data_IF_819049899200
#
_entry.id   IF_819049899200
#
_cell.length_a   1.000
_cell.length_b   1.000
_cell.length_c   1.000
_cell.angle_alpha   90.00
_cell.angle_beta   90.00
_cell.angle_gamma   90.00
#
_symmetry.space_group_name_H-M   'P 1'
#
loop_
_entity.id
_entity.type
_entity.pdbx_description
1 polymer ?
#
# COMPACT_ATOMS: atom_id res chain seq x y z
N UNK A 1 -31.55 -23.17 19.71
CA UNK A 1 -31.71 -22.89 18.78
C UNK A 1 -32.75 -21.50 18.59
N UNK A 2 -32.87 -20.40 18.42
CA UNK A 2 -33.82 -19.78 17.77
C UNK A 2 -33.30 -18.70 17.19
N UNK A 3 -33.95 -18.56 16.10
CA UNK A 3 -34.16 -17.46 15.13
C UNK A 3 -33.52 -16.38 14.55
N UNK A 4 -32.91 -16.39 13.13
CA UNK A 4 -32.15 -15.40 12.50
C UNK A 4 -33.94 -14.35 12.23
N UNK A 5 -33.47 -13.45 12.13
CA UNK A 5 -34.10 -12.16 11.09
C UNK A 5 -34.15 -10.96 11.60
N UNK A 6 -33.64 -9.96 10.98
CA UNK A 6 -33.60 -8.87 10.17
C UNK A 6 -32.78 -8.29 9.55
N UNK A 7 -32.53 -8.14 8.51
CA UNK A 7 -32.35 -7.67 7.47
C UNK A 7 -33.12 -5.03 6.99
N UNK A 8 -32.41 -4.81 7.82
CA UNK A 8 -32.76 -3.13 7.51
C UNK A 8 -31.82 -2.53 6.88
N UNK A 9 -32.02 -2.71 5.75
CA UNK A 9 -31.29 -1.80 4.14
C UNK A 9 -31.74 -0.68 4.41
N UNK A 10 -30.48 1.23 5.14
CA UNK A 10 -30.99 2.12 5.17
C UNK A 10 -30.83 2.63 3.71
N UNK A 11 -31.55 2.59 3.10
CA UNK A 11 -31.44 3.82 1.97
C UNK A 11 -31.16 4.78 2.10
N UNK A 12 -30.36 5.82 1.63
CA UNK A 12 -30.12 7.23 2.05
C UNK A 12 -30.67 8.13 0.79
N UNK A 13 -31.69 8.75 1.26
CA UNK A 13 -32.43 9.59 -0.15
C UNK A 13 -31.92 10.53 -0.97
N UNK A 14 -31.58 10.40 -1.74
CA UNK A 14 -31.15 11.32 -3.45
C UNK A 14 -31.19 12.86 -3.13
N UNK A 15 -30.13 12.96 -2.99
CA UNK A 15 -30.14 14.43 -3.26
C UNK A 15 -30.10 15.16 -4.79
N UNK A 16 -31.61 15.59 -4.47
CA UNK A 16 -32.10 16.52 -5.48
C UNK A 16 -31.55 18.36 -5.10
N UNK A 17 -30.68 18.70 -6.39
CA UNK A 17 -30.59 20.01 -6.33
C UNK A 17 -29.10 20.84 -6.69
N UNK A 18 -29.14 20.34 -8.40
CA UNK A 18 -27.73 21.08 -9.17
C UNK A 18 -28.65 22.13 -9.62
N UNK A 19 -29.08 23.31 -10.04
CA UNK A 19 -29.42 24.01 -10.65
C UNK A 19 -27.90 24.45 -11.30
N UNK A 20 -28.35 24.38 -13.30
CA UNK A 20 -27.07 24.43 -14.10
C UNK A 20 -27.65 25.35 -14.57
N UNK A 21 -27.24 26.82 -14.59
CA UNK A 21 -27.39 27.88 -15.65
C UNK A 21 -26.68 27.78 -16.89
N UNK A 22 -27.13 28.61 -18.09
CA UNK A 22 -26.74 29.22 -19.08
C UNK A 22 -26.19 28.42 -20.19
N UNK A 23 -26.84 27.96 -21.28
CA UNK A 23 -26.60 27.93 -22.51
C UNK A 23 -25.45 28.16 -23.42
N UNK A 24 -24.68 27.68 -23.84
CA UNK A 24 -23.67 28.10 -24.94
C UNK A 24 -23.63 27.59 -26.19
N UNK A 25 -24.19 27.97 -27.05
CA UNK A 25 -24.11 27.79 -28.52
C UNK A 25 -23.34 26.32 -29.00
N UNK A 26 -23.43 25.94 -30.03
CA UNK A 26 -22.50 24.18 -30.80
C UNK A 26 -21.52 25.44 -31.92
N UNK A 27 -20.46 25.22 -31.88
CA UNK A 27 -19.48 25.35 -32.77
C UNK A 27 -19.15 24.29 -33.48
N UNK A 28 -19.58 23.84 -34.70
CA UNK A 28 -19.16 22.91 -35.73
C UNK A 28 -17.19 23.07 -35.50
N UNK A 29 -16.72 21.84 -34.90
CA UNK A 29 -15.68 21.29 -35.51
C UNK A 29 -15.65 19.61 -36.20
N UNK A 30 -15.17 19.91 -38.16
CA UNK A 30 -14.80 19.00 -38.65
C UNK A 30 -13.98 17.94 -38.13
N UNK A 31 -13.80 16.79 -37.97
CA UNK A 31 -13.04 15.40 -37.83
C UNK A 31 -13.12 15.16 -39.10
N UNK A 32 -12.10 15.50 -39.51
CA UNK A 32 -11.12 14.66 -40.78
C UNK A 32 -11.29 13.12 -40.00
N UNK A 33 -11.62 12.39 -40.91
CA UNK A 33 -11.19 10.51 -40.75
C UNK A 33 -9.48 10.35 -41.40
N UNK A 34 -8.82 9.90 -40.55
CA UNK A 34 -7.86 9.51 -40.46
C UNK A 34 -7.84 7.68 -40.55
N UNK A 35 -7.77 7.19 -41.66
CA UNK A 35 -7.93 6.01 -41.52
C UNK A 35 -6.84 4.98 -41.00
N UNK A 36 -7.49 3.80 -40.09
CA UNK A 36 -6.33 2.56 -39.75
C UNK A 36 -5.40 2.13 -40.35
N UNK A 37 -4.19 2.84 -40.74
CA UNK A 37 -3.30 2.12 -41.36
C UNK A 37 -3.20 0.69 -40.55
N UNK A 38 -3.27 -0.42 -40.65
CA UNK A 38 -2.54 -2.32 -40.12
C UNK A 38 -0.73 -2.38 -40.62
N UNK A 39 -0.77 -2.50 -39.20
CA UNK A 39 1.05 -3.21 -39.25
C UNK A 39 0.91 -4.37 -39.55
N UNK A 40 1.27 -4.51 -40.81
CA UNK A 40 1.16 -5.80 -41.40
C UNK A 40 2.11 -6.87 -40.92
N UNK A 41 1.98 -7.39 -39.99
CA UNK A 41 2.68 -8.43 -39.56
C UNK A 41 3.15 -9.27 -39.83
N UNK A 42 4.01 -9.43 -40.80
CA UNK A 42 4.34 -10.95 -41.45
C UNK A 42 5.16 -11.72 -40.88
N UNK A 43 5.17 -12.27 -39.77
CA UNK A 43 5.69 -13.58 -38.77
C UNK A 43 5.33 -14.86 -39.91
N UNK A 44 6.54 -15.30 -40.50
CA UNK A 44 6.84 -16.29 -40.90
C UNK A 44 7.63 -17.28 -39.70
N UNK A 45 6.84 -17.57 -39.27
CA UNK A 45 6.73 -18.96 -38.17
C UNK A 45 7.19 -20.49 -38.89
N UNK A 46 8.91 -20.77 -38.73
CA UNK A 46 9.07 -22.30 -39.30
C UNK A 46 9.78 -22.90 -37.84
N UNK A 47 9.37 -23.02 -37.18
CA UNK A 47 9.92 -23.68 -35.80
C UNK A 47 9.54 -25.39 -35.96
N UNK A 48 10.46 -26.27 -36.45
CA UNK A 48 9.86 -27.87 -36.62
C UNK A 48 9.66 -27.66 -35.26
N UNK A 49 9.14 -28.85 -34.23
CA UNK A 49 8.72 -29.35 -32.89
C UNK A 49 10.30 -30.28 -32.92
N UNK A 50 10.57 -29.95 -31.26
CA UNK A 50 11.09 -31.08 -30.84
C UNK A 50 10.82 -30.56 -29.07
N UNK A 51 10.39 -31.21 -28.78
CA UNK A 51 10.02 -31.02 -26.67
C UNK A 51 10.43 -30.65 -25.81
N UNK A 52 10.98 -30.00 -24.81
CA UNK A 52 11.22 -29.95 -23.80
C UNK A 52 10.12 -29.47 -22.96
N UNK A 53 9.82 -30.53 -21.62
CA UNK A 53 8.54 -30.01 -20.85
C UNK A 53 9.30 -28.77 -19.89
N UNK A 54 8.47 -27.61 -19.63
CA UNK A 54 9.03 -26.42 -18.64
C UNK A 54 8.13 -26.68 -17.57
N UNK A 55 9.39 -27.23 -16.48
CA UNK A 55 8.96 -27.35 -14.97
C UNK A 55 7.93 -25.70 -14.93
N UNK A 56 7.22 -25.92 -14.18
CA UNK A 56 6.09 -25.01 -13.44
C UNK A 56 6.96 -23.83 -12.40
N UNK A 57 7.92 -23.30 -13.63
CA UNK A 57 8.67 -22.24 -12.02
C UNK A 57 7.21 -21.52 -11.27
N UNK A 58 6.94 -21.71 -10.08
CA UNK A 58 6.29 -21.57 -8.67
C UNK A 58 6.97 -19.70 -8.81
N UNK A 59 6.11 -18.63 -9.78
CA UNK A 59 6.98 -17.56 -9.50
C UNK A 59 6.10 -16.94 -8.11
N UNK A 60 6.75 -17.54 -6.65
CA UNK A 60 6.49 -16.71 -5.80
C UNK A 60 6.81 -15.08 -5.99
N UNK A 61 5.39 -14.23 -6.20
CA UNK A 61 5.48 -12.78 -7.01
C UNK A 61 6.69 -12.31 -5.11
N UNK A 62 7.95 -11.79 -6.09
CA UNK A 62 8.16 -10.89 -5.23
C UNK A 62 7.78 -9.74 -5.35
N UNK A 63 6.19 -9.41 -3.94
CA UNK A 63 6.37 -8.24 -3.73
C UNK A 63 7.08 -7.31 -4.21
N UNK A 64 7.46 -6.41 -5.41
CA UNK A 64 8.27 -5.14 -5.37
C UNK A 64 7.53 -4.23 -4.36
N UNK A 65 7.80 -3.85 -3.19
CA UNK A 65 7.93 -3.10 -2.41
C UNK A 65 8.00 -1.84 -3.18
N UNK A 66 6.92 -0.56 -3.55
CA UNK A 66 7.46 0.32 -3.83
C UNK A 66 8.29 1.09 -2.42
N UNK A 67 9.29 1.76 -3.49
CA UNK A 67 10.73 2.29 -2.12
C UNK A 67 9.64 3.29 -1.33
N UNK A 68 8.39 2.87 -0.27
CA UNK A 68 8.05 3.44 0.56
C UNK A 68 7.84 2.93 1.48
N UNK A 69 8.77 3.58 2.39
CA UNK A 69 9.51 3.46 4.30
C UNK A 69 7.92 2.73 4.74
N UNK A 70 8.20 1.63 5.41
CA UNK A 70 7.22 0.78 6.47
C UNK A 70 6.80 1.85 7.35
N UNK A 71 5.63 2.69 7.66
CA UNK A 71 5.26 2.92 8.91
C UNK A 71 4.93 2.18 9.59
N UNK A 72 5.36 2.39 10.95
CA UNK A 72 4.94 1.25 12.32
C UNK A 72 4.95 2.49 13.49
N UNK A 73 2.84 2.80 13.96
CA UNK A 73 2.43 3.56 15.00
C UNK A 73 2.97 3.27 16.03
N UNK A 74 3.29 4.33 16.66
CA UNK A 74 3.37 4.54 18.43
C UNK A 74 2.46 5.12 18.92
N UNK A 75 1.56 3.85 19.30
CA UNK A 75 0.23 3.91 20.21
C UNK A 75 -0.92 4.21 19.23
N UNK A 76 -1.83 3.08 19.49
CA UNK A 76 -2.95 3.02 18.57
C UNK A 76 -4.63 4.32 18.31
N UNK A 77 -5.06 4.37 18.09
CA UNK A 77 -6.05 5.54 17.46
C UNK A 77 -7.02 5.21 18.90
N UNK A 78 -7.36 4.22 19.90
CA UNK A 78 -7.55 3.93 20.53
C UNK A 78 -7.20 3.85 21.93
N UNK A 79 -5.66 4.70 21.95
CA UNK A 79 -5.55 4.91 22.88
C UNK A 79 -4.63 3.73 23.66
N UNK A 80 -4.20 2.39 23.02
CA UNK A 80 -3.82 1.34 23.30
C UNK A 80 -2.03 1.79 23.09
N UNK A 81 -1.02 1.24 23.70
CA UNK A 81 0.08 1.24 24.23
C UNK A 81 0.82 0.18 23.30
N UNK A 82 0.77 0.27 21.72
CA UNK A 82 1.63 -0.68 21.03
C UNK A 82 2.21 -0.03 19.84
N UNK A 83 3.09 -1.12 19.48
CA UNK A 83 3.44 -0.52 17.91
C UNK A 83 2.24 -1.39 16.97
N UNK A 84 2.15 -0.22 15.76
CA UNK A 84 1.15 -0.92 14.91
C UNK A 84 1.81 -0.92 13.46
N UNK A 85 1.46 -1.46 12.88
CA UNK A 85 1.47 -2.95 12.85
C UNK A 85 2.80 -3.69 14.33
N UNK A 86 2.24 -4.90 14.87
CA UNK A 86 3.46 -5.13 15.75
C UNK A 86 4.30 -5.92 15.22
N UNK A 87 3.47 -6.85 14.21
CA UNK A 87 5.05 -7.83 13.54
C UNK A 87 4.72 -6.94 11.77
N UNK A 88 6.18 -6.74 11.67
CA UNK A 88 6.44 -6.56 10.01
C UNK A 88 7.61 -7.86 9.51
N UNK A 89 7.15 -7.95 7.78
CA UNK A 89 8.65 -7.99 7.64
C UNK A 89 8.84 -7.08 6.56
N UNK A 90 10.12 -6.75 6.51
CA UNK A 90 10.96 -5.78 5.78
C UNK A 90 12.04 -6.62 4.83
N UNK A 91 12.13 -6.41 3.38
CA UNK A 91 13.42 -6.38 2.97
C UNK A 91 14.77 -5.84 3.12
N UNK A 92 15.83 -6.54 3.59
CA UNK A 92 17.35 -5.83 3.65
C UNK A 92 17.77 -4.31 3.13
N UNK A 93 17.76 -3.51 3.91
CA UNK A 93 18.02 -2.22 3.36
C UNK A 93 16.30 -1.19 2.76
N UNK A 94 15.24 -1.63 3.50
CA UNK A 94 13.97 -0.91 3.52
C UNK A 94 14.00 0.03 4.36
N UNK A 95 13.33 1.08 4.69
CA UNK A 95 13.49 2.28 6.04
C UNK A 95 12.40 1.89 6.24
N UNK A 96 12.47 1.52 7.79
CA UNK A 96 11.20 1.56 8.93
C UNK A 96 11.03 2.75 9.44
N UNK A 97 9.73 3.76 9.62
CA UNK A 97 9.63 5.09 10.28
C UNK A 97 8.82 4.45 11.51
N UNK A 98 8.78 4.68 12.81
CA UNK A 98 8.42 4.60 13.90
C UNK A 98 7.95 6.23 14.18
N UNK A 99 6.40 6.04 13.93
CA UNK A 99 5.75 7.40 13.66
C UNK A 99 4.79 7.29 15.03
N UNK A 100 5.47 8.59 16.01
CA UNK A 100 4.34 8.44 17.49
C UNK A 100 3.23 9.36 16.74
N UNK A 101 2.26 8.58 17.25
CA UNK A 101 0.56 8.61 17.15
C UNK A 101 -0.26 9.00 18.23
N UNK A 102 -0.32 8.22 19.58
CA UNK A 102 -1.18 8.50 20.78
C UNK A 102 -0.42 8.09 21.78
N UNK A 103 -0.61 8.64 22.84
CA UNK A 103 -0.49 7.90 24.23
C UNK A 103 1.22 7.69 24.45
N UNK A 104 1.71 9.06 23.87
CA UNK A 104 3.29 9.61 24.31
C UNK A 104 3.45 9.81 25.77
N UNK A 105 4.74 10.19 26.13
CA UNK A 105 5.83 9.81 25.34
C UNK A 105 6.50 8.36 25.01
N UNK A 106 7.05 8.18 23.66
CA UNK A 106 7.49 7.12 23.31
C UNK A 106 9.18 6.77 23.13
N UNK A 107 9.35 5.73 23.09
CA UNK A 107 10.81 5.52 22.58
C UNK A 107 10.83 3.95 21.88
N UNK A 108 11.90 4.48 20.88
CA UNK A 108 12.45 2.50 19.88
C UNK A 108 13.14 2.03 20.36
N UNK A 109 13.52 1.12 21.12
CA UNK A 109 14.83 0.60 21.84
C UNK A 109 14.51 -0.93 21.07
N UNK A 110 15.73 -1.59 20.49
CA UNK A 110 15.99 -3.01 19.84
C UNK A 110 16.58 -3.76 21.37
N UNK A 111 15.76 -4.89 21.44
CA UNK A 111 16.55 -6.00 22.73
C UNK A 111 17.68 -6.19 22.18
N UNK A 112 18.74 -6.34 23.21
CA UNK A 112 20.21 -6.71 22.89
C UNK A 112 19.90 -8.53 22.93
N UNK A 113 19.05 -9.03 23.64
CA UNK A 113 19.00 -10.42 23.96
C UNK A 113 18.19 -10.69 22.29
N UNK A 114 17.21 -9.98 21.17
CA UNK A 114 16.78 -10.42 20.38
C UNK A 114 16.82 -10.05 18.84
N UNK A 115 18.67 -9.76 18.87
CA UNK A 115 18.98 -8.88 17.44
C UNK A 115 19.84 -10.68 17.38
N UNK A 116 20.23 -10.39 15.99
CA UNK A 116 20.90 -10.94 14.82
C UNK A 116 22.83 -11.02 15.36
N UNK A 117 23.67 -12.10 15.37
CA UNK A 117 24.63 -11.83 16.02
C UNK A 117 25.49 -10.75 15.24
N UNK A 118 26.28 -9.54 15.55
CA UNK A 118 26.87 -8.74 14.96
C UNK A 118 26.29 -7.33 14.97
N UNK A 119 24.91 -7.65 15.23
CA UNK A 119 23.92 -6.35 15.20
C UNK A 119 24.47 -5.55 16.39
N UNK A 120 24.75 -3.87 16.35
CA UNK A 120 24.79 -3.57 17.64
C UNK A 120 23.55 -2.67 17.94
N UNK A 121 22.65 -3.41 18.80
CA UNK A 121 21.16 -2.77 19.32
C UNK A 121 21.08 -1.34 19.53
N UNK A 122 22.65 -1.06 20.49
CA UNK A 122 22.43 -0.10 21.21
C UNK A 122 23.10 1.31 20.10
N UNK A 123 23.27 0.58 18.84
CA UNK A 123 23.95 2.05 17.83
C UNK A 123 22.30 1.96 16.98
N UNK A 124 21.57 1.19 16.70
CA UNK A 124 20.12 1.15 16.17
C UNK A 124 18.96 1.50 17.03
N UNK A 125 19.19 2.02 18.60
CA UNK A 125 18.26 2.69 19.36
C UNK A 125 18.12 3.68 19.43
N UNK A 126 17.12 4.53 19.76
CA UNK A 126 16.69 5.39 20.12
C UNK A 126 17.30 5.55 21.91
N UNK A 127 18.23 6.53 22.39
CA UNK A 127 18.76 6.86 23.63
C UNK A 127 17.50 6.71 24.53
N UNK A 128 18.00 6.85 25.94
CA UNK A 128 16.94 6.58 26.53
C UNK A 128 16.26 7.67 27.02
N UNK A 129 16.72 8.75 26.95
CA UNK A 129 16.90 9.95 27.16
C UNK A 129 16.02 10.89 25.90
N UNK A 130 15.96 10.39 24.94
CA UNK A 130 15.03 11.03 23.78
C UNK A 130 14.12 10.34 23.24
N UNK A 131 12.99 10.85 24.11
CA UNK A 131 11.75 10.70 24.21
C UNK A 131 10.81 11.38 22.74
N UNK A 132 10.34 10.42 22.00
CA UNK A 132 8.95 11.61 21.09
C UNK A 132 7.55 11.60 22.02
N UNK A 133 8.05 13.09 22.38
CA UNK A 133 7.05 13.56 23.05
C UNK A 133 5.34 14.54 22.28
N UNK A 134 5.14 14.29 20.97
CA UNK A 134 4.12 14.84 20.20
C UNK A 134 3.71 13.78 19.05
N UNK A 135 2.50 14.06 18.61
CA UNK A 135 1.81 13.30 17.41
C UNK A 135 2.59 13.72 16.08
N UNK A 136 3.37 12.72 15.30
CA UNK A 136 3.87 12.59 13.95
C UNK A 136 5.29 12.86 14.20
N UNK A 137 6.09 12.87 15.75
CA UNK A 137 7.19 12.71 16.00
C UNK A 137 8.21 11.10 15.11
N UNK A 138 9.17 10.82 14.79
CA UNK A 138 10.24 9.68 14.00
C UNK A 138 11.47 9.83 14.13
#
# INVERSE_FOLDING_TARGET
MATLTSSAAVAISAFSGLKAAGAAKPATAKVVAAAPAAPRVAVKASLKDFGVAIVATTAAGILAGNAMAVEVLLGGDDGSLAFIPKDITVAPGEEIVFKNNAGFPHNVVFDEDEVPSGVDAGAISMPEEDLLNGPGET
#
